data_IF_150674009055
#
_entry.id   IF_150674009055
#
_cell.length_a   1.000
_cell.length_b   1.000
_cell.length_c   1.000
_cell.angle_alpha   90.00
_cell.angle_beta   90.00
_cell.angle_gamma   90.00
#
_symmetry.space_group_name_H-M   'P 1'
#
loop_
_entity.id
_entity.type
_entity.pdbx_description
1 polymer ?
#
# COMPACT_ATOMS: atom_id res chain seq x y z
N UNK A 1 -5.72 13.80 -3.95
CA UNK A 1 -7.04 12.28 -3.86
C UNK A 1 -8.18 13.27 -4.21
N UNK A 2 -9.03 12.90 -5.37
CA UNK A 2 -10.26 13.78 -5.96
C UNK A 2 -11.55 13.46 -4.87
N UNK A 3 -12.22 14.40 -4.65
CA UNK A 3 -13.08 13.96 -3.30
C UNK A 3 -14.15 13.26 -3.88
N UNK A 4 -14.36 13.21 -5.07
CA UNK A 4 -15.78 12.74 -6.13
C UNK A 4 -15.32 11.20 -5.21
N UNK A 5 -14.48 10.05 -5.22
CA UNK A 5 -14.06 9.42 -5.07
C UNK A 5 -14.13 8.56 -3.32
N UNK A 6 -14.27 9.54 -2.89
CA UNK A 6 -14.60 9.37 -1.38
C UNK A 6 -15.65 9.40 -0.48
N UNK A 7 -16.75 10.26 -1.55
CA UNK A 7 -18.04 9.95 -1.04
C UNK A 7 -18.68 8.46 -1.59
N UNK A 8 -18.65 8.33 -2.45
CA UNK A 8 -18.60 7.15 -2.68
C UNK A 8 -18.44 6.14 -2.20
N UNK A 9 -17.18 6.07 -0.57
CA UNK A 9 -17.19 5.36 0.32
C UNK A 9 -17.82 5.54 1.56
N UNK A 10 -18.60 6.66 1.92
CA UNK A 10 -19.48 7.17 2.81
C UNK A 10 -20.71 6.74 2.24
N UNK A 11 -21.77 6.97 1.26
CA UNK A 11 -22.48 6.55 0.66
C UNK A 11 -23.01 4.92 1.12
N UNK A 12 -22.25 4.61 0.57
CA UNK A 12 -22.38 2.79 0.75
C UNK A 12 -22.94 1.89 1.97
N UNK A 13 -22.96 2.84 3.07
CA UNK A 13 -23.66 2.38 4.70
C UNK A 13 -22.54 1.34 5.32
N UNK A 14 -21.32 1.10 4.53
CA UNK A 14 -19.95 0.73 5.30
C UNK A 14 -18.66 1.56 5.23
N UNK A 15 -18.48 2.43 5.81
CA UNK A 15 -17.13 3.33 5.93
C UNK A 15 -16.74 2.98 7.52
N UNK A 16 -15.34 2.91 7.60
CA UNK A 16 -14.41 3.13 8.80
C UNK A 16 -13.57 4.26 8.05
N UNK A 17 -13.31 5.26 9.17
CA UNK A 17 -12.75 6.50 9.19
C UNK A 17 -11.25 6.01 9.89
N UNK A 18 -9.95 5.71 9.96
CA UNK A 18 -9.05 5.83 11.45
C UNK A 18 -7.77 6.55 10.72
N UNK A 19 -7.59 7.39 12.19
CA UNK A 19 -6.13 7.94 12.13
C UNK A 19 -5.03 7.15 13.04
N UNK A 20 -3.84 7.78 12.84
CA UNK A 20 -2.52 7.94 13.78
C UNK A 20 -2.60 9.25 14.42
N UNK A 21 -3.13 9.69 15.18
CA UNK A 21 -2.66 10.80 15.96
C UNK A 21 -1.56 11.45 17.10
N UNK A 22 -1.16 12.44 17.13
CA UNK A 22 0.00 12.26 18.28
C UNK A 22 -0.29 14.06 18.11
N UNK A 23 -0.78 14.27 19.36
CA UNK A 23 -1.12 15.49 20.29
C UNK A 23 -0.24 15.50 21.98
N UNK A 24 -0.34 16.66 22.32
CA UNK A 24 0.09 17.48 23.37
C UNK A 24 -1.19 17.86 24.39
N UNK A 25 -1.44 18.21 25.50
CA UNK A 25 -2.45 18.64 26.13
C UNK A 25 -2.93 19.88 25.78
N UNK A 26 -2.93 20.69 25.02
CA UNK A 26 -3.73 21.76 24.90
C UNK A 26 -4.19 22.17 23.17
N UNK A 27 -4.63 21.13 22.65
CA UNK A 27 -5.03 21.07 21.58
C UNK A 27 -6.23 20.98 21.20
N UNK A 28 -6.71 21.17 20.01
CA UNK A 28 -8.42 21.98 19.81
C UNK A 28 -8.33 22.20 18.33
N UNK A 29 -8.97 20.83 17.30
CA UNK A 29 -8.97 20.90 15.99
C UNK A 29 -9.28 19.70 15.25
N UNK A 30 -9.77 19.88 14.18
CA UNK A 30 -10.42 18.96 12.98
C UNK A 30 -9.50 18.51 12.34
N UNK A 31 -9.87 16.51 12.75
CA UNK A 31 -9.14 15.55 11.90
C UNK A 31 -9.73 16.15 10.53
N UNK A 32 -10.47 15.65 10.24
CA UNK A 32 -11.32 15.42 8.80
C UNK A 32 -12.82 16.36 8.83
N UNK A 33 -13.15 17.33 7.30
CA UNK A 33 -14.04 18.04 7.30
C UNK A 33 -14.40 17.92 6.00
N UNK A 34 -15.90 17.52 5.51
CA UNK A 34 -16.40 17.28 4.14
C UNK A 34 -17.49 18.53 3.80
N UNK A 35 -17.49 18.91 2.89
CA UNK A 35 -18.35 19.94 2.31
C UNK A 35 -18.72 19.72 0.75
N UNK A 36 -20.25 20.13 0.75
CA UNK A 36 -20.76 19.74 -0.35
C UNK A 36 -20.79 21.18 -1.32
N UNK A 37 -20.38 21.32 -2.14
CA UNK A 37 -20.17 22.44 -3.20
C UNK A 37 -21.17 22.62 -4.41
N UNK A 38 -21.69 22.51 -4.62
CA UNK A 38 -22.77 22.69 -6.02
C UNK A 38 -22.23 23.94 -6.75
N UNK A 39 -22.09 24.88 -6.09
CA UNK A 39 -22.01 26.40 -7.01
C UNK A 39 -20.99 26.82 -6.19
N UNK A 40 -20.91 28.73 -5.59
CA UNK A 40 -20.31 29.29 -5.03
C UNK A 40 -20.95 29.33 -3.48
N UNK A 41 -21.06 28.50 -3.09
CA UNK A 41 -21.79 28.18 -1.86
C UNK A 41 -21.71 26.74 -1.17
N UNK A 42 -20.16 26.62 0.07
CA UNK A 42 -19.88 25.50 0.19
C UNK A 42 -20.66 25.59 2.07
N UNK A 43 -21.40 23.36 1.77
CA UNK A 43 -21.77 23.54 3.07
C UNK A 43 -21.02 22.84 3.57
N UNK A 44 -21.46 22.70 4.95
CA UNK A 44 -20.57 21.17 5.93
C UNK A 44 -21.47 19.97 6.06
N UNK A 45 -21.00 19.00 5.50
CA UNK A 45 -22.08 17.81 5.57
C UNK A 45 -21.16 16.91 6.39
N UNK A 46 -20.28 16.87 6.73
CA UNK A 46 -19.37 15.76 8.20
C UNK A 46 -18.65 16.47 8.47
N UNK A 47 -17.88 16.74 9.75
CA UNK A 47 -16.71 17.07 10.67
C UNK A 47 -16.97 16.06 11.79
N UNK A 48 -15.56 16.33 11.87
CA UNK A 48 -14.91 15.12 13.19
C UNK A 48 -14.11 16.04 13.88
N UNK A 49 -13.93 16.61 14.97
CA UNK A 49 -13.52 17.42 15.85
C UNK A 49 -12.69 16.94 17.42
N UNK A 50 -11.91 17.14 17.63
CA UNK A 50 -11.04 16.64 18.68
C UNK A 50 -10.62 17.99 19.74
N UNK A 51 -11.02 18.02 20.90
CA UNK A 51 -10.33 19.21 21.86
C UNK A 51 -10.04 18.54 23.06
N UNK A 52 -8.99 18.49 23.51
CA UNK A 52 -7.93 17.71 24.53
C UNK A 52 -8.02 18.52 25.60
N UNK A 53 -8.70 20.14 25.85
CA UNK A 53 -8.66 21.22 26.29
C UNK A 53 -10.05 20.72 27.41
N UNK A 54 -10.84 20.08 26.23
CA UNK A 54 -12.36 20.29 26.90
C UNK A 54 -12.40 18.26 27.13
N UNK A 55 -11.36 17.57 26.69
CA UNK A 55 -11.27 16.08 26.28
C UNK A 55 -12.33 15.51 26.21
N UNK A 56 -13.21 16.60 24.89
CA UNK A 56 -14.00 16.08 24.43
C UNK A 56 -13.76 15.78 22.72
N UNK A 57 -14.19 14.72 21.92
CA UNK A 57 -14.66 14.48 20.76
C UNK A 57 -15.94 14.71 20.12
N UNK A 58 -15.88 15.18 19.16
CA UNK A 58 -17.18 15.81 18.52
C UNK A 58 -17.07 15.10 17.08
N UNK A 59 -18.66 14.71 16.30
CA UNK A 59 -18.70 14.75 15.29
C UNK A 59 -20.17 14.86 14.93
N UNK A 60 -20.21 15.88 13.93
CA UNK A 60 -21.21 16.41 13.35
C UNK A 60 -21.38 15.45 11.83
N UNK A 61 -22.76 15.95 11.67
CA UNK A 61 -22.98 15.61 10.39
C UNK A 61 -24.45 15.84 9.73
N UNK A 62 -24.92 16.13 8.79
CA UNK A 62 -26.20 16.13 8.01
C UNK A 62 -27.43 15.29 7.90
N UNK A 63 -28.75 15.78 8.35
CA UNK A 63 -29.33 15.04 8.14
C UNK A 63 -30.69 15.36 7.14
N UNK A 64 -31.52 14.03 6.36
CA UNK A 64 -32.81 14.45 5.95
C UNK A 64 -33.95 14.65 6.78
N UNK A 65 -34.55 15.64 7.02
CA UNK A 65 -36.08 16.11 7.64
C UNK A 65 -36.89 15.29 7.28
N UNK A 66 -37.08 14.29 6.17
CA UNK A 66 -37.91 13.86 5.43
C UNK A 66 -38.67 12.60 6.47
N UNK A 67 -38.26 12.20 7.50
CA UNK A 67 -38.95 11.23 8.78
C UNK A 67 -38.73 11.46 10.00
N UNK A 68 -39.77 12.00 10.71
CA UNK A 68 -40.06 11.97 12.19
C UNK A 68 -40.66 13.10 12.28
N UNK A 69 -41.95 13.15 12.01
CA UNK A 69 -42.64 14.21 13.11
C UNK A 69 -42.65 14.08 14.89
N UNK A 70 -41.21 14.85 14.80
CA UNK A 70 -41.19 15.65 16.34
C UNK A 70 -40.81 17.25 16.25
N UNK A 71 -41.59 18.38 15.81
CA UNK A 71 -41.51 19.70 16.12
C UNK A 71 -40.68 19.84 17.51
N UNK A 72 -39.67 20.59 16.84
CA UNK A 72 -39.01 21.41 17.93
C UNK A 72 -38.26 22.38 17.19
N UNK A 73 -38.89 23.94 17.12
CA UNK A 73 -38.39 24.65 16.22
C UNK A 73 -37.68 25.69 17.02
N UNK A 74 -36.85 26.69 15.80
CA UNK A 74 -35.88 27.13 15.81
C UNK A 74 -34.17 26.70 15.97
N UNK A 75 -33.77 26.52 14.70
CA UNK A 75 -32.52 27.35 14.19
C UNK A 75 -32.74 27.41 13.04
N UNK A 76 -32.64 28.36 12.46
CA UNK A 76 -31.47 29.24 10.78
C UNK A 76 -30.09 28.62 10.76
N UNK A 77 -30.11 27.43 10.89
CA UNK A 77 -28.99 27.13 9.95
C UNK A 77 -28.60 25.58 9.54
N UNK A 78 -28.60 25.04 8.68
CA UNK A 78 -28.36 23.61 7.61
C UNK A 78 -28.14 22.95 9.21
N UNK A 79 -29.55 21.25 9.13
CA UNK A 79 -29.28 20.53 9.94
C UNK A 79 -28.16 19.72 10.11
N UNK A 80 -27.38 19.98 10.81
CA UNK A 80 -25.98 19.36 11.39
C UNK A 80 -26.72 18.69 12.78
N UNK A 81 -26.69 17.42 13.31
CA UNK A 81 -26.49 16.99 13.87
C UNK A 81 -25.11 16.70 15.00
N UNK A 82 -25.02 16.81 16.11
CA UNK A 82 -23.92 16.75 16.38
C UNK A 82 -23.89 15.80 17.83
N UNK A 83 -22.57 14.71 18.04
CA UNK A 83 -23.13 13.81 19.03
C UNK A 83 -21.36 14.13 19.65
N UNK A 84 -21.09 14.50 21.23
CA UNK A 84 -20.48 14.85 22.20
C UNK A 84 -19.93 13.61 22.80
N UNK A 85 -18.46 13.13 23.02
CA UNK A 85 -18.42 11.98 23.57
C UNK A 85 -16.81 12.43 24.75
N UNK A 86 -17.23 11.89 25.57
CA UNK A 86 -15.72 12.36 26.67
C UNK A 86 -14.51 11.37 26.64
N UNK A 87 -13.41 11.85 26.21
CA UNK A 87 -12.32 10.60 26.09
C UNK A 87 -11.57 10.02 27.29
N UNK A 88 -10.64 9.83 27.30
CA UNK A 88 -9.65 9.29 28.42
C UNK A 88 -8.68 9.19 27.59
N UNK A 89 -8.11 10.19 27.14
CA UNK A 89 -6.42 10.08 26.19
C UNK A 89 -5.45 10.58 27.51
N UNK A 90 -4.31 9.86 27.47
CA UNK A 90 -3.04 9.63 27.86
C UNK A 90 -2.53 10.93 26.54
N UNK A 91 -2.37 12.19 26.95
CA UNK A 91 -1.92 13.83 26.36
C UNK A 91 -0.25 13.10 26.65
N UNK A 92 0.24 13.31 25.25
CA UNK A 92 1.85 13.29 24.82
C UNK A 92 2.18 12.12 24.28
N UNK A 93 1.24 11.11 23.86
CA UNK A 93 1.41 9.96 23.12
C UNK A 93 0.96 9.67 21.68
N UNK A 94 0.38 8.75 20.71
CA UNK A 94 0.24 8.49 19.47
C UNK A 94 -1.19 7.58 20.01
N UNK A 95 -1.89 8.36 19.61
CA UNK A 95 -3.73 7.75 19.64
C UNK A 95 -4.18 6.98 18.40
N UNK A 96 -5.19 6.20 18.24
CA UNK A 96 -5.42 5.06 16.44
C UNK A 96 -7.58 5.77 17.11
N UNK A 97 -7.70 6.93 16.70
CA UNK A 97 -9.06 7.11 17.01
C UNK A 97 -9.56 6.82 15.23
N UNK A 98 -10.98 5.99 15.92
CA UNK A 98 -11.54 4.89 14.59
C UNK A 98 -12.86 5.51 14.77
N UNK A 99 -13.52 5.89 13.40
CA UNK A 99 -15.07 5.98 13.41
C UNK A 99 -15.38 4.84 12.42
N UNK A 100 -16.22 3.80 12.77
CA UNK A 100 -16.83 2.64 11.99
C UNK A 100 -18.40 3.26 11.65
N UNK A 101 -18.79 3.09 10.65
CA UNK A 101 -20.58 3.04 9.84
C UNK A 101 -20.49 2.31 9.49
N UNK A 102 -21.33 1.70 9.80
CA UNK A 102 -21.85 -0.02 9.39
C UNK A 102 -23.57 -0.26 9.53
N UNK A 103 -23.93 -0.24 7.88
CA UNK A 103 -26.19 0.44 8.01
C UNK A 103 -26.40 1.11 8.31
N UNK A 104 -26.81 1.20 9.70
CA UNK A 104 -27.37 1.88 10.88
C UNK A 104 -26.62 2.05 12.18
N UNK A 105 -25.50 1.60 12.38
CA UNK A 105 -24.82 1.85 13.45
C UNK A 105 -23.52 2.61 13.35
N UNK A 106 -23.70 3.38 14.18
CA UNK A 106 -21.63 4.36 14.14
C UNK A 106 -20.99 3.44 15.20
N UNK A 107 -20.09 3.59 15.48
CA UNK A 107 -19.08 3.24 16.60
C UNK A 107 -17.92 3.88 16.56
N UNK A 108 -17.57 4.98 17.53
CA UNK A 108 -16.21 5.38 17.56
C UNK A 108 -15.66 4.70 18.95
N UNK A 109 -13.94 3.99 18.10
CA UNK A 109 -12.86 3.36 19.28
C UNK A 109 -11.63 4.08 19.28
N UNK A 110 -11.38 4.06 20.25
CA UNK A 110 -9.94 4.86 20.17
C UNK A 110 -8.84 3.89 21.11
N UNK A 111 -7.55 3.35 20.60
CA UNK A 111 -6.88 2.46 20.94
C UNK A 111 -7.17 1.23 20.83
N UNK A 112 -8.26 0.76 20.26
CA UNK A 112 -8.98 -0.38 20.30
C UNK A 112 -9.74 -0.81 21.58
N UNK A 113 -10.69 0.46 21.69
CA UNK A 113 -11.85 0.29 22.57
C UNK A 113 -12.62 1.01 22.26
N UNK A 114 -13.72 0.59 22.30
CA UNK A 114 -15.20 1.10 22.53
C UNK A 114 -15.26 2.54 22.95
N UNK A 115 -15.05 3.95 22.61
CA UNK A 115 -15.35 4.72 23.33
C UNK A 115 -16.79 4.95 23.47
N UNK A 116 -17.23 4.78 21.89
CA UNK A 116 -18.72 5.35 22.32
C UNK A 116 -19.40 4.42 20.72
N UNK A 117 -21.09 4.19 20.90
CA UNK A 117 -21.76 3.24 19.89
C UNK A 117 -22.76 3.83 19.92
N UNK A 118 -23.78 3.87 18.27
CA UNK A 118 -25.38 4.39 18.46
C UNK A 118 -25.95 3.02 17.54
N UNK A 119 -27.24 2.55 17.67
CA UNK A 119 -27.65 1.88 16.24
C UNK A 119 -28.83 3.10 16.32
N UNK A 120 -29.51 3.26 14.93
CA UNK A 120 -30.71 3.62 14.47
C UNK A 120 -30.09 5.22 14.44
N UNK A 121 -29.44 5.74 13.14
CA UNK A 121 -28.25 6.95 12.95
C UNK A 121 -29.19 7.26 11.72
N UNK A 122 -29.21 8.35 11.47
CA UNK A 122 -29.69 9.60 10.80
C UNK A 122 -29.10 9.88 9.72
N UNK A 123 -27.89 9.25 8.85
CA UNK A 123 -26.94 9.94 7.76
C UNK A 123 -27.68 10.60 6.42
N UNK A 124 -27.45 11.53 6.03
CA UNK A 124 -28.54 11.84 4.66
C UNK A 124 -27.35 11.03 3.60
N UNK A 125 -28.38 10.26 2.94
CA UNK A 125 -27.99 9.38 1.75
C UNK A 125 -28.34 9.55 0.56
N UNK A 126 -27.59 11.08 0.54
CA UNK A 126 -28.18 11.35 -1.10
C UNK A 126 -26.58 11.43 -1.49
N UNK A 127 -27.04 11.94 -3.27
CA UNK A 127 -25.58 11.76 -3.95
C UNK A 127 -25.46 13.15 -4.16
N UNK A 128 -24.08 13.49 -3.18
CA UNK A 128 -24.08 14.99 -3.52
C UNK A 128 -22.76 15.02 -4.51
N UNK A 129 -22.75 15.98 -5.30
CA UNK A 129 -21.89 16.15 -6.37
C UNK A 129 -20.68 17.65 -5.72
N UNK A 130 -19.44 17.33 -6.32
CA UNK A 130 -18.51 18.53 -5.72
C UNK A 130 -18.60 18.91 -4.28
N UNK A 131 -18.03 17.45 -3.77
CA UNK A 131 -17.37 17.03 -2.42
C UNK A 131 -16.07 17.45 -2.82
N UNK A 132 -15.72 18.17 -1.65
CA UNK A 132 -14.19 18.39 -1.07
C UNK A 132 -13.92 17.99 0.33
N UNK A 133 -12.54 17.22 0.59
CA UNK A 133 -12.75 16.80 1.64
C UNK A 133 -10.91 17.29 2.70
N UNK A 134 -11.20 18.14 3.52
CA UNK A 134 -9.73 18.84 4.08
C UNK A 134 -9.27 17.23 5.58
N UNK A 135 -8.29 17.46 5.65
CA UNK A 135 -7.83 16.75 6.58
C UNK A 135 -6.87 17.39 6.99
N UNK A 136 -6.91 17.58 9.12
CA UNK A 136 -6.70 18.42 9.33
C UNK A 136 -6.74 19.85 9.44
N UNK A 137 -7.72 19.85 9.03
CA UNK A 137 -8.11 21.61 8.44
C UNK A 137 -9.99 21.61 8.39
N UNK A 138 -10.22 23.00 9.08
CA UNK A 138 -11.49 23.07 8.48
C UNK A 138 -11.75 24.46 7.84
N UNK A 139 -11.96 24.56 6.77
CA UNK A 139 -11.91 26.02 6.12
C UNK A 139 -12.79 27.37 6.39
N UNK A 140 -14.17 26.75 7.45
CA UNK A 140 -14.65 28.02 8.31
C UNK A 140 -14.59 28.22 9.52
N UNK A 141 -13.43 27.56 10.09
CA UNK A 141 -13.06 27.96 11.63
C UNK A 141 -11.07 27.99 11.28
N UNK A 142 -10.72 28.79 12.59
CA UNK A 142 -8.98 29.10 12.05
C UNK A 142 -8.74 27.56 12.97
N UNK A 143 -9.11 26.21 13.11
CA UNK A 143 -8.83 25.52 13.46
C UNK A 143 -7.62 24.42 12.91
N UNK A 144 -6.53 24.82 12.24
CA UNK A 144 -5.88 23.56 11.79
C UNK A 144 -5.81 22.29 12.76
N UNK A 145 -5.50 21.30 12.84
CA UNK A 145 -5.09 20.18 13.88
C UNK A 145 -3.68 20.39 14.37
N UNK A 146 -3.39 21.15 14.90
CA UNK A 146 -1.99 21.33 15.46
C UNK A 146 -1.02 20.30 15.69
N UNK A 147 -1.91 18.95 15.89
CA UNK A 147 -0.83 17.70 16.29
C UNK A 147 0.16 17.17 14.96
N UNK A 148 0.26 15.46 14.82
CA UNK A 148 1.14 15.08 14.16
C UNK A 148 -0.13 13.96 13.54
N UNK A 149 0.10 13.97 12.57
CA UNK A 149 -0.95 13.11 11.68
C UNK A 149 0.15 11.72 11.18
N UNK A 150 0.60 10.70 11.31
CA UNK A 150 1.46 9.51 11.03
C UNK A 150 -0.13 8.68 9.97
N UNK A 151 -1.02 8.63 10.18
CA UNK A 151 -1.56 7.92 9.28
C UNK A 151 -3.05 8.36 9.23
N UNK A 152 -3.85 8.14 8.24
CA UNK A 152 -5.34 8.45 7.71
C UNK A 152 -5.60 7.31 6.54
N UNK A 153 -6.20 6.75 6.78
CA UNK A 153 -7.25 6.04 5.96
C UNK A 153 -8.59 6.11 6.20
N UNK A 154 -9.66 6.23 4.57
CA UNK A 154 -11.45 6.09 4.75
C UNK A 154 -11.40 4.43 4.06
N UNK A 155 -11.79 3.35 4.56
CA UNK A 155 -11.72 1.83 4.19
C UNK A 155 -13.13 1.68 3.64
N UNK A 156 -13.64 1.08 3.16
CA UNK A 156 -14.75 0.47 3.02
C UNK A 156 -15.05 -0.97 3.24
N UNK A 157 -16.08 -1.62 4.02
CA UNK A 157 -16.14 -3.07 4.44
C UNK A 157 -14.97 -3.20 5.16
N UNK A 158 -14.30 -2.87 6.11
CA UNK A 158 -13.06 -3.58 6.70
C UNK A 158 -13.44 -3.23 8.26
N UNK A 159 -13.86 -4.38 8.53
CA UNK A 159 -14.89 -4.55 9.73
C UNK A 159 -13.47 -3.50 11.20
N UNK A 160 -13.68 -3.18 11.59
CA UNK A 160 -13.34 -2.42 12.96
C UNK A 160 -12.44 -3.05 13.52
N UNK A 161 -12.85 -4.74 14.01
CA UNK A 161 -12.62 -5.81 14.69
C UNK A 161 -11.11 -6.68 14.08
N UNK A 162 -11.55 -6.49 13.09
CA UNK A 162 -9.96 -6.53 11.99
C UNK A 162 -8.86 -5.61 12.30
N UNK A 163 -9.01 -4.41 12.86
CA UNK A 163 -8.19 -3.47 13.12
C UNK A 163 -7.82 -3.55 14.91
N UNK A 164 -8.95 -3.76 15.34
CA UNK A 164 -9.02 -4.07 16.67
C UNK A 164 -9.18 -5.30 17.26
N UNK A 165 -8.28 -6.45 17.52
CA UNK A 165 -8.49 -7.73 17.36
C UNK A 165 -9.35 -8.17 19.30
N UNK A 166 -8.81 -7.14 20.02
CA UNK A 166 -9.61 -7.22 21.37
C UNK A 166 -10.39 -6.77 21.95
N UNK A 167 -11.44 -6.23 20.61
CA UNK A 167 -12.36 -5.22 20.80
C UNK A 167 -13.38 -6.25 21.54
N UNK A 168 -14.11 -6.00 22.46
CA UNK A 168 -15.77 -6.90 22.80
C UNK A 168 -16.48 -6.07 22.30
N UNK A 169 -17.61 -6.46 21.34
CA UNK A 169 -18.78 -5.61 20.88
C UNK A 169 -19.70 -6.14 21.54
N UNK A 170 -19.62 -7.51 21.97
CA UNK A 170 -20.85 -8.27 23.00
C UNK A 170 -21.48 -7.40 24.31
N UNK A 171 -20.84 -6.58 24.83
CA UNK A 171 -20.95 -5.36 26.31
C UNK A 171 -22.65 -4.45 25.66
N UNK A 172 -22.95 -5.05 24.28
CA UNK A 172 -23.77 -3.71 23.48
C UNK A 172 -24.93 -4.34 23.91
N UNK A 173 -25.15 -5.84 23.82
CA UNK A 173 -26.44 -6.66 23.97
C UNK A 173 -27.42 -6.04 25.26
N UNK A 174 -26.88 -5.49 25.81
CA UNK A 174 -27.75 -5.35 27.28
C UNK A 174 -28.34 -3.71 27.46
N UNK A 175 -28.23 -2.46 26.82
CA UNK A 175 -28.70 -1.59 27.86
C UNK A 175 -29.33 -0.93 26.76
N UNK A 176 -30.61 -1.54 25.81
CA UNK A 176 -31.76 -0.86 24.86
C UNK A 176 -32.67 -1.92 25.12
N UNK A 177 -33.58 -2.06 26.20
CA UNK A 177 -34.85 -2.59 26.66
C UNK A 177 -35.49 -2.99 27.41
N UNK A 178 -35.57 -1.44 28.37
CA UNK A 178 -36.31 -1.26 29.47
C UNK A 178 -37.63 -0.98 29.29
N UNK A 179 -38.38 -1.64 29.64
CA UNK A 179 -40.16 -1.67 29.72
C UNK A 179 -40.59 -2.17 28.37
N UNK A 180 -41.52 -3.26 28.34
CA UNK A 180 -42.87 -3.30 29.04
C UNK A 180 -43.45 -5.26 29.20
N UNK A 181 -43.88 -5.03 30.31
CA UNK A 181 -45.02 -6.36 30.12
C UNK A 181 -45.75 -6.18 29.53
N UNK A 182 -46.54 -7.46 28.17
CA UNK A 182 -47.59 -7.77 27.94
C UNK A 182 -47.90 -9.37 27.56
N UNK A 183 -47.89 -9.79 28.51
CA UNK A 183 -49.27 -10.95 28.43
C UNK A 183 -49.67 -12.03 27.18
N UNK A 184 -49.41 -13.19 27.46
CA UNK A 184 -49.78 -13.82 26.89
C UNK A 184 -51.31 -14.27 26.65
N UNK A 185 -51.99 -14.63 25.39
CA UNK A 185 -53.00 -15.63 25.67
C UNK A 185 -52.80 -16.66 24.38
N UNK A 186 -53.46 -17.42 25.14
CA UNK A 186 -53.27 -18.94 24.69
C UNK A 186 -54.43 -18.72 23.22
N UNK A 187 -54.54 -19.30 22.11
CA UNK A 187 -55.92 -20.03 21.62
C UNK A 187 -55.35 -21.49 20.88
N UNK A 188 -56.04 -22.51 21.80
CA UNK A 188 -55.95 -23.76 21.53
C UNK A 188 -56.88 -24.06 20.23
N UNK A 189 -56.13 -24.96 19.40
CA UNK A 189 -56.99 -26.24 19.27
C UNK A 189 -56.27 -27.33 18.19
N UNK A 190 -55.56 -28.44 18.05
CA UNK A 190 -56.32 -29.55 17.50
C UNK A 190 -55.36 -31.11 17.57
N UNK A 191 -56.52 -31.96 18.61
CA UNK A 191 -55.72 -33.51 18.71
C UNK A 191 -55.87 -33.72 17.18
N UNK A 192 -54.53 -34.09 16.70
CA UNK A 192 -54.02 -35.88 16.09
C UNK A 192 -53.46 -36.43 16.03
N UNK A 193 -53.19 -37.80 16.79
CA UNK A 193 -52.06 -38.93 16.82
C UNK A 193 -50.74 -38.78 17.05
N UNK A 194 -50.18 -39.09 17.77
CA UNK A 194 -48.68 -39.06 18.72
C UNK A 194 -48.10 -40.22 18.54
N UNK A 195 -47.88 -41.24 17.93
CA UNK A 195 -46.63 -42.28 17.82
C UNK A 195 -46.03 -42.29 16.61
N UNK A 196 -46.86 -41.75 15.38
CA UNK A 196 -46.23 -42.25 13.95
C UNK A 196 -45.35 -40.87 13.40
N UNK A 197 -45.83 -39.62 14.13
CA UNK A 197 -45.05 -38.30 13.95
C UNK A 197 -43.88 -37.75 14.38
N UNK A 198 -43.48 -38.79 15.94
CA UNK A 198 -42.62 -38.13 16.48
C UNK A 198 -41.00 -38.90 16.04
N UNK A 199 -41.13 -40.27 15.19
CA UNK A 199 -40.26 -40.62 14.67
C UNK A 199 -39.71 -39.83 13.35
N UNK A 200 -40.71 -39.73 12.78
CA UNK A 200 -40.16 -38.46 11.20
C UNK A 200 -39.40 -37.23 11.51
N UNK A 201 -40.19 -37.01 12.45
CA UNK A 201 -39.80 -35.47 13.16
C UNK A 201 -38.11 -35.41 13.67
N UNK A 202 -38.28 -36.42 14.46
CA UNK A 202 -37.05 -36.45 15.26
C UNK A 202 -36.06 -36.91 14.35
N UNK A 203 -35.91 -37.87 13.08
CA UNK A 203 -35.06 -38.56 12.02
C UNK A 203 -34.73 -37.08 11.05
N UNK A 204 -35.73 -36.21 10.88
CA UNK A 204 -35.72 -34.83 10.40
C UNK A 204 -35.17 -33.70 11.25
N UNK A 205 -35.14 -33.78 12.14
CA UNK A 205 -34.48 -33.00 13.35
C UNK A 205 -33.04 -33.23 13.52
N UNK A 206 -32.63 -34.63 13.72
CA UNK A 206 -31.53 -35.05 13.63
C UNK A 206 -30.82 -34.62 12.52
N UNK A 207 -30.99 -35.09 11.22
CA UNK A 207 -30.53 -34.61 10.35
C UNK A 207 -30.24 -33.46 9.69
N UNK A 208 -31.10 -32.50 10.42
CA UNK A 208 -30.81 -30.75 10.40
C UNK A 208 -29.76 -30.36 11.35
N UNK A 209 -30.11 -31.11 12.56
CA UNK A 209 -28.63 -31.14 13.70
C UNK A 209 -27.09 -31.29 13.12
N UNK A 210 -27.47 -32.86 12.46
CA UNK A 210 -25.97 -32.55 11.52
C UNK A 210 -25.19 -32.04 10.60
N UNK A 211 -26.20 -31.63 10.02
CA UNK A 211 -26.02 -30.22 9.31
C UNK A 211 -25.35 -29.17 9.71
N UNK A 212 -26.17 -28.82 10.73
CA UNK A 212 -25.88 -27.43 11.15
C UNK A 212 -24.00 -27.87 12.55
N UNK A 213 -23.91 -28.89 12.65
CA UNK A 213 -22.86 -29.51 13.10
C UNK A 213 -21.84 -30.02 12.13
N UNK A 214 -21.90 -30.00 11.09
CA UNK A 214 -20.86 -29.77 10.33
C UNK A 214 -20.80 -28.57 9.27
N UNK A 215 -21.48 -27.43 9.28
CA UNK A 215 -21.27 -26.34 9.37
C UNK A 215 -20.49 -25.56 9.93
N UNK A 216 -20.89 -25.76 11.66
CA UNK A 216 -20.18 -25.30 12.72
C UNK A 216 -18.66 -25.60 12.68
N UNK A 217 -18.36 -26.97 11.93
CA UNK A 217 -16.97 -27.32 12.44
C UNK A 217 -16.67 -27.02 11.34
N UNK A 218 -17.32 -26.79 9.92
CA UNK A 218 -16.65 -25.99 8.79
C UNK A 218 -15.98 -24.52 8.91
N UNK A 219 -17.09 -24.02 9.93
CA UNK A 219 -16.39 -22.09 10.29
C UNK A 219 -15.70 -22.63 11.29
N UNK A 220 -15.75 -23.38 12.20
CA UNK A 220 -14.28 -23.33 13.44
C UNK A 220 -13.31 -23.55 12.51
N UNK A 221 -13.37 -24.60 11.45
CA UNK A 221 -11.86 -25.03 11.03
C UNK A 221 -11.38 -23.53 10.17
N UNK A 222 -12.40 -22.64 9.69
CA UNK A 222 -11.97 -21.79 8.97
C UNK A 222 -11.47 -20.25 10.05
N UNK A 223 -12.18 -20.36 10.94
CA UNK A 223 -11.56 -19.55 12.41
C UNK A 223 -10.27 -19.99 12.92
N UNK A 224 -9.90 -21.49 12.96
CA UNK A 224 -8.73 -21.67 13.42
C UNK A 224 -7.62 -21.57 12.35
N UNK A 225 -7.77 -21.52 11.13
CA UNK A 225 -6.88 -21.21 9.97
C UNK A 225 -6.79 -19.60 10.21
N UNK A 226 -7.62 -18.85 10.72
CA UNK A 226 -7.46 -17.62 10.69
C UNK A 226 -7.35 -17.10 11.68
N UNK A 227 -7.22 -17.39 13.00
CA UNK A 227 -6.14 -17.19 14.05
C UNK A 227 -4.89 -17.89 14.07
N UNK A 228 -4.48 -18.77 13.14
CA UNK A 228 -3.22 -19.17 12.60
C UNK A 228 -2.06 -17.99 12.37
N UNK A 229 -3.17 -17.80 10.98
CA UNK A 229 -2.94 -16.45 10.11
C UNK A 229 -2.75 -14.97 11.06
N UNK A 230 -3.38 -14.80 12.14
CA UNK A 230 -3.29 -13.62 12.99
C UNK A 230 -2.39 -13.65 13.88
N UNK A 231 -2.29 -14.60 14.53
CA UNK A 231 -1.07 -15.06 15.48
C UNK A 231 0.87 -14.96 15.02
N UNK A 232 0.25 -15.68 13.76
CA UNK A 232 1.52 -14.99 12.69
C UNK A 232 1.77 -13.87 12.52
N UNK A 233 0.93 -13.39 12.17
CA UNK A 233 1.06 -11.66 12.01
C UNK A 233 1.07 -10.78 13.17
N UNK A 234 0.93 -11.37 14.22
CA UNK A 234 1.27 -10.68 15.64
C UNK A 234 2.76 -10.66 15.65
N UNK A 235 3.13 -11.18 15.16
CA UNK A 235 4.79 -11.96 15.61
C UNK A 235 5.76 -11.45 14.40
N UNK A 236 5.20 -10.93 13.60
CA UNK A 236 6.26 -10.51 12.64
C UNK A 236 7.56 -11.02 11.92
N UNK A 237 8.15 -10.52 10.74
CA UNK A 237 9.58 -12.02 10.90
C UNK A 237 10.64 -11.77 11.57
N UNK A 238 11.50 -12.40 12.15
CA UNK A 238 12.80 -12.57 12.58
C UNK A 238 13.81 -12.34 11.74
N UNK A 239 14.64 -11.78 11.42
CA UNK A 239 15.64 -11.18 11.08
C UNK A 239 17.20 -12.05 11.58
N UNK A 240 18.19 -12.71 10.76
CA UNK A 240 19.26 -12.88 11.46
C UNK A 240 19.73 -12.15 12.64
N UNK A 241 19.83 -10.57 12.35
CA UNK A 241 20.24 -9.95 13.99
C UNK A 241 19.35 -10.09 14.96
N UNK A 242 18.37 -10.66 15.14
CA UNK A 242 17.47 -10.77 15.72
C UNK A 242 16.48 -9.67 16.12
N UNK A 243 16.26 -8.72 15.15
CA UNK A 243 15.13 -7.61 15.34
C UNK A 243 13.93 -8.06 14.63
N UNK A 244 12.75 -7.80 14.36
CA UNK A 244 11.59 -8.35 14.48
C UNK A 244 10.90 -7.22 13.51
N UNK A 245 10.52 -7.21 12.75
CA UNK A 245 10.01 -6.58 10.83
C UNK A 245 8.61 -6.81 11.35
N UNK A 246 7.94 -5.55 11.13
CA UNK A 246 6.74 -5.66 10.70
C UNK A 246 6.05 -6.28 9.26
N UNK A 247 4.73 -6.52 9.24
CA UNK A 247 4.28 -7.08 7.58
C UNK A 247 4.60 -5.53 6.79
N UNK A 248 5.05 -5.67 5.92
CA UNK A 248 5.52 -4.73 4.35
C UNK A 248 6.53 -3.95 5.14
N UNK A 249 6.94 -4.07 6.22
CA UNK A 249 8.38 -3.21 7.07
C UNK A 249 9.70 -3.64 5.99
N UNK A 250 9.83 -2.58 5.60
CA UNK A 250 11.47 -2.53 4.77
C UNK A 250 12.62 -2.31 5.60
N UNK A 251 13.51 -2.83 5.58
CA UNK A 251 14.90 -2.90 6.51
C UNK A 251 15.82 -2.71 5.25
N UNK A 252 16.76 -1.70 5.30
CA UNK A 252 17.86 -1.68 4.37
C UNK A 252 18.94 -1.56 5.48
N UNK A 253 20.19 -2.68 4.32
CA UNK A 253 21.13 -2.58 4.58
C UNK A 253 22.15 -1.88 3.84
N UNK A 254 22.58 -0.66 3.55
CA UNK A 254 23.42 0.30 2.87
C UNK A 254 24.74 -0.57 2.83
N UNK A 255 25.39 -0.89 3.75
CA UNK A 255 26.99 -1.61 3.41
C UNK A 255 26.59 -2.26 2.14
N UNK A 256 25.94 -3.41 2.06
CA UNK A 256 25.92 -4.75 1.66
C UNK A 256 24.58 -4.57 0.20
N UNK A 257 24.23 -2.85 0.00
CA UNK A 257 22.90 -3.39 -0.64
C UNK A 257 21.88 -3.70 -0.75
N UNK A 258 21.39 -4.38 0.16
CA UNK A 258 20.41 -5.09 0.55
C UNK A 258 19.28 -4.53 1.46
N UNK A 259 17.81 -4.89 0.80
CA UNK A 259 16.67 -4.68 1.60
C UNK A 259 16.11 -5.81 1.75
N UNK A 260 15.61 -6.26 2.85
CA UNK A 260 14.45 -7.22 3.74
C UNK A 260 12.91 -6.44 3.83
N UNK A 261 12.35 -7.23 3.27
CA UNK A 261 10.99 -7.07 3.42
C UNK A 261 9.95 -8.41 4.35
N UNK A 262 9.55 -8.32 5.39
CA UNK A 262 8.69 -9.24 6.11
C UNK A 262 7.24 -9.20 5.06
N UNK A 263 6.91 -10.77 4.98
CA UNK A 263 5.48 -11.05 3.88
C UNK A 263 4.86 -10.96 4.87
N UNK A 264 3.54 -11.36 4.66
CA UNK A 264 2.03 -11.47 5.19
C UNK A 264 2.41 -13.37 5.82
N UNK A 265 2.72 -13.94 4.96
CA UNK A 265 3.11 -15.23 5.30
C UNK A 265 4.38 -15.72 6.71
N UNK A 266 4.65 -14.47 6.91
CA UNK A 266 5.67 -14.42 8.10
C UNK A 266 7.32 -14.86 7.23
N UNK A 267 7.27 -14.78 6.26
CA UNK A 267 8.79 -15.13 5.83
C UNK A 267 9.83 -13.45 5.69
N UNK A 268 10.77 -13.97 6.03
CA UNK A 268 11.57 -12.74 5.42
C UNK A 268 11.96 -12.87 3.95
N UNK A 269 11.42 -12.03 3.19
CA UNK A 269 12.64 -11.87 1.55
C UNK A 269 13.97 -10.79 1.62
N UNK A 270 14.76 -10.88 1.95
CA UNK A 270 16.09 -10.34 1.30
C UNK A 270 16.22 -10.53 0.19
N UNK A 271 16.84 -9.26 -0.71
CA UNK A 271 17.25 -8.74 -2.27
C UNK A 271 18.23 -8.06 -2.04
N UNK A 272 19.03 -7.82 -3.24
CA UNK A 272 19.55 -6.66 -3.34
C UNK A 272 18.58 -5.65 -3.65
N UNK A 273 19.01 -4.06 -3.10
CA UNK A 273 18.22 -3.15 -3.13
C UNK A 273 17.85 -2.35 -4.83
N UNK A 274 16.24 -3.04 -4.88
CA UNK A 274 16.09 -2.63 -6.22
C UNK A 274 15.97 -0.66 -6.18
N UNK A 275 16.32 -0.74 -8.07
CA UNK A 275 16.58 0.61 -8.11
C UNK A 275 15.58 0.87 -9.45
N UNK A 276 14.85 2.26 -9.21
CA UNK A 276 14.22 2.67 -10.47
C UNK A 276 14.91 2.69 -11.58
N UNK A 277 14.20 2.30 -12.69
CA UNK A 277 14.53 2.07 -13.95
C UNK A 277 14.97 3.50 -14.30
N UNK A 278 15.80 3.92 -14.87
CA UNK A 278 17.21 4.76 -15.26
C UNK A 278 16.64 5.23 -16.84
N UNK A 279 15.88 6.50 -17.25
CA UNK A 279 16.24 6.60 -18.59
C UNK A 279 17.55 6.71 -19.42
N UNK A 280 18.41 6.71 -19.00
CA UNK A 280 19.98 6.50 -19.48
C UNK A 280 20.55 5.06 -19.31
N UNK A 281 21.95 4.72 -20.72
CA UNK A 281 22.22 4.14 -20.78
C UNK A 281 23.69 3.48 -19.95
N UNK A 282 24.04 4.90 -19.30
CA UNK A 282 25.48 4.56 -18.65
C UNK A 282 24.69 5.23 -17.41
N UNK A 283 24.53 4.09 -16.36
CA UNK A 283 24.47 4.61 -15.34
C UNK A 283 25.51 4.72 -14.41
N UNK A 284 25.34 5.52 -13.56
CA UNK A 284 26.64 5.89 -12.49
C UNK A 284 26.35 5.42 -10.89
N UNK A 285 27.10 4.34 -10.59
CA UNK A 285 26.85 4.51 -8.95
C UNK A 285 27.85 5.58 -8.20
N UNK A 286 27.26 6.09 -7.08
CA UNK A 286 27.85 7.54 -6.21
C UNK A 286 28.68 6.65 -5.27
N UNK A 287 29.73 7.12 -4.43
CA UNK A 287 29.96 6.72 -3.36
C UNK A 287 28.80 7.00 -2.33
N UNK A 288 28.71 6.08 -1.44
CA UNK A 288 27.36 5.81 -0.41
C UNK A 288 25.96 5.97 -0.60
N UNK A 289 26.37 5.50 -2.12
CA UNK A 289 24.44 4.83 -2.65
C UNK A 289 24.51 3.77 -2.79
N UNK A 290 23.27 2.97 -3.32
CA UNK A 290 22.85 1.71 -3.52
C UNK A 290 22.30 2.01 -4.88
N UNK A 291 21.60 2.89 -5.68
CA UNK A 291 20.95 3.39 -6.49
C UNK A 291 21.86 3.88 -7.14
N UNK A 292 22.46 3.77 -8.34
CA UNK A 292 23.12 4.35 -9.16
C UNK A 292 22.10 6.21 -9.67
N UNK A 293 22.73 6.82 -10.40
CA UNK A 293 21.98 7.99 -10.84
C UNK A 293 22.37 7.97 -12.40
N UNK A 294 21.49 8.71 -13.16
CA UNK A 294 21.97 9.43 -15.08
C UNK A 294 22.97 10.62 -14.24
N UNK A 295 24.14 10.81 -15.13
CA UNK A 295 24.89 12.08 -14.77
C UNK A 295 24.37 12.91 -15.61
N UNK A 296 24.25 14.19 -15.78
CA UNK A 296 24.06 15.05 -17.02
C UNK A 296 25.08 14.95 -18.05
N UNK A 297 24.00 14.90 -19.52
CA UNK A 297 24.13 14.84 -20.54
C UNK A 297 25.11 15.54 -21.24
N UNK A 298 26.05 15.47 -22.00
CA UNK A 298 26.94 16.16 -22.79
C UNK A 298 26.21 16.66 -24.47
N UNK A 299 26.84 17.68 -24.39
CA UNK A 299 26.21 17.57 -25.85
C UNK A 299 27.44 17.87 -26.80
N UNK A 300 27.79 16.78 -27.59
CA UNK A 300 28.74 17.08 -29.03
C UNK A 300 27.72 17.12 -30.46
N UNK A 301 28.61 17.99 -31.19
CA UNK A 301 28.17 18.11 -32.52
C UNK A 301 26.49 17.54 -32.95
N UNK A 302 25.45 18.13 -32.24
CA UNK A 302 24.69 18.17 -32.50
C UNK A 302 23.54 16.60 -31.98
N UNK A 303 24.41 15.83 -30.98
CA UNK A 303 24.22 14.65 -30.45
C UNK A 303 24.35 15.18 -28.69
N UNK A 304 23.01 14.45 -28.12
CA UNK A 304 23.92 14.25 -27.02
C UNK A 304 24.61 13.30 -26.64
N UNK A 305 25.21 13.26 -25.65
CA UNK A 305 25.66 12.14 -24.85
C UNK A 305 25.51 11.88 -23.46
N UNK A 306 25.48 10.77 -23.31
CA UNK A 306 25.13 10.05 -21.67
C UNK A 306 26.41 10.27 -21.37
N UNK A 307 26.10 10.97 -19.46
CA UNK A 307 27.55 10.58 -18.40
C UNK A 307 28.08 8.99 -18.57
N UNK A 308 29.26 9.29 -19.20
CA UNK A 308 29.58 8.02 -18.95
C UNK A 308 30.14 7.24 -20.51
N UNK A 309 29.73 7.69 -21.08
CA UNK A 309 29.16 7.26 -22.88
C UNK A 309 30.65 7.74 -23.57
N UNK A 310 31.71 6.76 -24.04
CA UNK A 310 32.70 6.79 -25.03
C UNK A 310 32.48 7.00 -26.02
N UNK A 311 32.85 7.38 -27.41
CA UNK A 311 32.94 7.22 -28.45
C UNK A 311 34.09 7.81 -28.94
N UNK A 312 34.19 7.74 -30.87
CA UNK A 312 35.63 8.22 -31.26
C UNK A 312 34.53 9.01 -32.35
N UNK A 313 34.53 10.49 -32.25
CA UNK A 313 34.26 11.25 -33.41
C UNK A 313 34.81 11.39 -34.44
N UNK A 314 35.98 10.68 -34.67
CA UNK A 314 37.72 11.01 -35.82
C UNK A 314 38.07 9.77 -35.42
N UNK A 315 39.11 9.02 -36.26
CA UNK A 315 39.86 8.46 -36.11
C UNK A 315 41.27 9.19 -35.33
N UNK A 316 40.76 8.19 -34.17
CA UNK A 316 42.27 8.75 -33.14
C UNK A 316 41.77 9.84 -32.02
N UNK A 317 40.84 10.23 -31.77
CA UNK A 317 40.24 11.11 -30.98
C UNK A 317 39.12 10.28 -29.77
N UNK A 318 39.51 9.71 -29.15
CA UNK A 318 38.53 9.35 -28.24
C UNK A 318 37.92 10.53 -26.76
N UNK A 319 36.79 10.52 -27.43
CA UNK A 319 36.04 11.04 -26.33
C UNK A 319 35.32 10.48 -25.16
N UNK A 320 34.83 11.03 -23.83
CA UNK A 320 33.98 10.43 -22.98
C UNK A 320 33.53 11.76 -22.10
N UNK A 321 32.54 11.22 -22.18
CA UNK A 321 31.04 12.61 -21.19
C UNK A 321 31.43 12.29 -20.07
N UNK A 322 31.53 13.32 -19.06
CA UNK A 322 32.25 13.14 -17.85
C UNK A 322 31.30 14.36 -17.53
N UNK A 323 29.86 14.03 -16.17
CA UNK A 323 29.08 14.98 -15.49
C UNK A 323 28.96 16.46 -16.52
N UNK A 324 28.50 15.57 -17.84
CA UNK A 324 28.02 17.02 -18.25
C UNK A 324 29.06 17.75 -19.09
N UNK A 325 30.72 17.49 -19.17
CA UNK A 325 31.76 17.93 -19.48
C UNK A 325 32.47 16.82 -20.48
N UNK A 326 32.36 17.55 -21.76
CA UNK A 326 32.93 16.41 -22.77
C UNK A 326 34.58 16.43 -22.73
N UNK A 327 35.50 15.32 -22.46
CA UNK A 327 37.10 15.14 -22.40
C UNK A 327 37.20 14.14 -23.55
N UNK A 328 37.85 14.78 -24.52
CA UNK A 328 38.65 14.33 -25.70
C UNK A 328 40.20 14.21 -25.77
N UNK A 329 40.35 13.20 -25.89
CA UNK A 329 42.29 12.99 -26.19
C UNK A 329 42.47 12.29 -27.50
N UNK A 330 43.16 13.05 -28.35
CA UNK A 330 44.12 12.48 -29.04
C UNK A 330 45.19 11.63 -29.48
N UNK A 331 44.74 10.36 -29.63
CA UNK A 331 45.85 9.19 -29.64
C UNK A 331 46.75 8.97 -30.68
N UNK A 332 48.03 8.83 -30.48
CA UNK A 332 48.93 8.71 -31.87
C UNK A 332 48.90 7.35 -32.40
N UNK A 333 48.72 7.37 -33.43
CA UNK A 333 48.61 6.01 -34.09
C UNK A 333 50.18 4.76 -33.57
N UNK A 334 50.75 5.80 -33.99
CA UNK A 334 52.62 5.39 -33.71
C UNK A 334 52.31 4.28 -32.00
N UNK A 335 51.57 5.32 -31.33
CA UNK A 335 51.44 4.80 -29.59
C UNK A 335 50.36 3.25 -29.47
N UNK A 336 50.36 2.86 -30.69
CA UNK A 336 49.69 1.26 -30.14
C UNK A 336 49.97 0.18 -29.77
N UNK A 337 49.78 -0.33 -29.03
CA UNK A 337 50.35 -1.31 -28.62
C UNK A 337 50.85 -2.44 -29.75
N UNK A 338 51.84 -3.10 -29.66
CA UNK A 338 52.08 -4.49 -30.68
C UNK A 338 51.64 -5.59 -30.41
N UNK A 339 50.90 -6.01 -31.05
CA UNK A 339 49.51 -7.34 -31.09
C UNK A 339 50.17 -8.35 -31.15
N UNK A 340 50.24 -9.73 -30.70
CA UNK A 340 50.25 -10.92 -30.76
C UNK A 340 49.58 -11.86 -31.72
N UNK A 341 49.35 -11.08 -32.62
CA UNK A 341 48.08 -11.82 -33.47
C UNK A 341 48.74 -11.75 -35.30
N UNK A 342 48.52 -12.58 -36.25
CA UNK A 342 48.83 -12.01 -37.59
C UNK A 342 48.67 -10.85 -38.48
N UNK A 343 48.98 -10.06 -38.97
CA UNK A 343 48.05 -8.72 -39.32
C UNK A 343 46.65 -9.03 -40.40
N UNK A 344 46.72 -10.09 -40.91
CA UNK A 344 45.05 -10.77 -41.25
C UNK A 344 44.01 -11.24 -40.27
N UNK A 345 44.26 -11.29 -38.91
CA UNK A 345 43.61 -10.77 -37.98
C UNK A 345 43.20 -9.99 -37.20
N UNK A 346 44.44 -9.37 -37.60
CA UNK A 346 44.39 -7.71 -37.53
C UNK A 346 42.80 -6.55 -37.65
N UNK A 347 41.76 -6.56 -36.76
CA UNK A 347 41.05 -5.25 -37.26
C UNK A 347 40.71 -4.32 -36.05
N UNK A 348 40.68 -3.17 -37.72
CA UNK A 348 40.45 -1.54 -36.90
C UNK A 348 39.22 -1.26 -36.90
N UNK A 349 37.86 -1.47 -35.46
CA UNK A 349 36.67 -1.01 -35.83
C UNK A 349 36.29 0.41 -36.12
N UNK A 350 35.31 0.54 -36.76
CA UNK A 350 34.51 1.74 -37.44
C UNK A 350 35.23 3.22 -36.06
N UNK A 351 35.77 4.31 -36.93
CA UNK A 351 36.24 5.36 -36.28
C UNK A 351 37.09 5.16 -34.54
N UNK A 352 37.49 3.77 -34.45
CA UNK A 352 38.97 3.64 -33.75
C UNK A 352 40.19 3.94 -34.27
N UNK A 353 40.91 4.11 -33.39
CA UNK A 353 42.48 4.31 -33.55
C UNK A 353 43.18 3.01 -33.29
N UNK A 354 43.42 2.53 -32.96
CA UNK A 354 44.56 1.60 -32.53
C UNK A 354 43.64 -0.38 -33.58
N UNK A 355 44.43 -0.93 -34.23
CA UNK A 355 43.96 -2.18 -34.89
C UNK A 355 43.98 -3.66 -33.40
N UNK A 356 43.45 -4.22 -33.40
CA UNK A 356 42.66 -5.73 -32.23
C UNK A 356 42.63 -6.62 -32.83
N UNK A 357 43.40 -7.39 -32.10
CA UNK A 357 43.22 -9.10 -32.67
C UNK A 357 41.73 -9.42 -32.96
N UNK A 358 41.03 -10.25 -33.62
CA UNK A 358 40.09 -10.66 -34.09
C UNK A 358 40.19 -11.90 -32.59
N UNK A 359 38.85 -11.89 -32.00
CA UNK A 359 39.10 -13.04 -31.17
C UNK A 359 37.61 -13.65 -32.15
N UNK A 360 37.86 -15.06 -31.82
CA UNK A 360 37.05 -15.75 -32.00
C UNK A 360 35.66 -15.94 -31.27
N UNK A 361 35.98 -15.32 -29.63
CA UNK A 361 34.98 -15.56 -28.79
C UNK A 361 35.34 -13.95 -28.02
N UNK A 362 34.48 -13.11 -28.09
CA UNK A 362 34.85 -11.73 -27.55
C UNK A 362 34.11 -11.85 -25.95
N UNK A 363 33.22 -12.83 -25.82
CA UNK A 363 32.32 -13.28 -24.82
C UNK A 363 33.22 -13.69 -23.87
N UNK A 364 34.30 -14.67 -24.06
CA UNK A 364 35.44 -14.89 -22.92
C UNK A 364 36.70 -14.34 -22.89
N UNK A 365 36.94 -13.78 -21.59
CA UNK A 365 38.06 -13.66 -20.78
C UNK A 365 38.65 -14.98 -20.96
N UNK A 366 40.27 -15.02 -21.34
CA UNK A 366 41.04 -16.14 -21.06
C UNK A 366 40.17 -17.37 -20.93
N UNK A 367 39.10 -17.73 -21.37
CA UNK A 367 38.49 -19.18 -22.08
C UNK A 367 37.77 -19.31 -20.55
N UNK A 368 37.75 -18.70 -19.65
CA UNK A 368 36.82 -19.18 -18.60
C UNK A 368 35.30 -17.87 -17.66
N UNK A 369 36.26 -16.42 -18.12
CA UNK A 369 34.84 -15.49 -17.81
C UNK A 369 34.08 -14.59 -18.44
N UNK A 370 33.21 -14.38 -18.35
CA UNK A 370 32.63 -13.09 -19.30
C UNK A 370 33.31 -11.91 -18.91
N UNK A 371 33.08 -10.84 -20.14
CA UNK A 371 33.70 -9.51 -19.71
C UNK A 371 32.06 -8.50 -19.09
N UNK A 372 31.07 -9.45 -19.44
CA UNK A 372 29.59 -9.02 -19.03
C UNK A 372 29.12 -9.37 -17.59
N UNK A 373 28.68 -8.41 -16.98
CA UNK A 373 28.24 -8.83 -15.64
C UNK A 373 27.25 -10.12 -15.11
N UNK A 374 26.90 -10.47 -14.35
CA UNK A 374 26.68 -12.00 -14.14
C UNK A 374 25.10 -11.81 -14.45
N UNK A 375 24.47 -10.31 -14.46
CA UNK A 375 22.94 -10.12 -14.70
C UNK A 375 22.90 -9.85 -16.24
N UNK A 376 24.12 -10.01 -17.08
CA UNK A 376 24.18 -9.60 -18.30
C UNK A 376 24.19 -10.68 -19.33
N UNK A 377 23.70 -10.21 -20.37
CA UNK A 377 23.93 -11.53 -21.55
C UNK A 377 25.25 -10.82 -22.68
N UNK A 378 25.98 -11.56 -22.80
CA UNK A 378 27.06 -11.38 -23.97
C UNK A 378 26.84 -11.69 -25.30
N UNK A 379 26.98 -10.54 -25.36
CA UNK A 379 26.57 -10.91 -27.52
C UNK A 379 28.43 -10.66 -27.98
N UNK A 380 28.66 -11.84 -28.90
CA UNK A 380 29.56 -11.59 -29.80
C UNK A 380 29.67 -10.64 -31.04
N UNK A 381 29.96 -9.43 -31.31
CA UNK A 381 29.83 -8.95 -32.37
C UNK A 381 31.31 -9.12 -33.23
N UNK A 382 30.99 -8.45 -34.82
CA UNK A 382 32.06 -8.51 -35.26
C UNK A 382 33.52 -7.78 -34.86
N UNK A 383 33.41 -7.00 -34.24
CA UNK A 383 34.28 -5.83 -33.63
C UNK A 383 34.46 -6.07 -32.10
N UNK A 384 34.08 -6.90 -31.26
CA UNK A 384 33.55 -6.75 -29.70
C UNK A 384 32.71 -8.09 -29.24
N UNK A 385 32.49 -7.58 -27.99
CA UNK A 385 31.69 -8.14 -26.67
C UNK A 385 30.64 -6.75 -26.96
N UNK A 386 29.46 -7.56 -27.04
CA UNK A 386 27.73 -6.16 -26.35
C UNK A 386 27.78 -6.71 -24.86
N UNK A 387 27.40 -6.14 -24.11
CA UNK A 387 26.53 -6.74 -22.76
C UNK A 387 25.31 -6.04 -22.82
N UNK A 388 24.44 -6.76 -22.94
CA UNK A 388 23.25 -6.54 -22.78
C UNK A 388 22.61 -6.94 -21.13
N UNK A 389 22.09 -5.90 -19.79
CA UNK A 389 21.26 -6.65 -19.21
C UNK A 389 20.30 -7.51 -19.36
N UNK A 390 20.10 -8.48 -18.29
CA UNK A 390 18.66 -9.67 -19.01
C UNK A 390 17.45 -8.88 -18.63
N UNK A 391 16.18 -9.20 -18.74
CA UNK A 391 15.26 -8.65 -18.58
C UNK A 391 15.28 -8.67 -16.97
N UNK A 392 14.37 -7.48 -16.46
CA UNK A 392 14.35 -7.33 -14.77
C UNK A 392 15.25 -6.51 -14.36
N UNK A 393 16.49 -6.07 -15.39
CA UNK A 393 17.53 -5.59 -15.02
C UNK A 393 18.08 -4.31 -16.08
N UNK A 394 19.00 -2.93 -15.74
CA UNK A 394 18.93 -1.96 -16.43
C UNK A 394 20.14 -1.42 -16.14
N UNK A 395 20.81 -0.99 -17.19
CA UNK A 395 22.35 -0.66 -16.87
C UNK A 395 23.37 -0.83 -18.11
N UNK A 396 24.22 -0.56 -18.04
CA UNK A 396 25.23 -0.35 -19.25
C UNK A 396 25.76 -2.10 -19.90
N UNK A 397 25.08 -2.76 -19.24
CA UNK A 397 25.29 -4.33 -19.65
C UNK A 397 26.80 -5.28 -19.12
N UNK A 398 28.09 -3.87 -18.41
CA UNK A 398 29.44 -4.21 -17.81
C UNK A 398 28.64 -4.17 -16.14
N UNK A 399 27.79 -3.00 -15.91
CA UNK A 399 27.19 -3.31 -14.51
C UNK A 399 25.29 -3.34 -14.64
N UNK A 400 24.95 -4.06 -14.47
CA UNK A 400 23.42 -4.36 -14.09
C UNK A 400 22.97 -4.16 -12.35
N UNK A 401 22.17 -3.48 -12.66
CA UNK A 401 21.30 -3.40 -11.43
C UNK A 401 19.82 -3.91 -11.46
N UNK A 402 19.16 -4.56 -10.17
CA UNK A 402 18.16 -5.02 -10.37
C UNK A 402 16.94 -3.25 -10.32
N UNK A 403 15.86 -4.08 -11.33
CA UNK A 403 14.44 -2.80 -11.29
C UNK A 403 13.60 -3.49 -10.27
N UNK A 404 13.38 -2.07 -9.39
CA UNK A 404 12.24 -2.42 -8.43
C UNK A 404 11.04 -2.02 -8.95
N UNK A 405 10.34 -2.73 -9.79
CA UNK A 405 9.49 -2.36 -10.43
C UNK A 405 7.85 -2.53 -9.03
N UNK A 406 8.57 -2.53 -7.43
CA UNK A 406 7.43 -1.93 -6.35
C UNK A 406 7.36 -0.45 -6.42
N UNK A 407 8.59 -0.18 -6.53
CA UNK A 407 8.95 1.71 -6.98
C UNK A 407 9.16 2.42 -7.94
N UNK A 408 8.07 3.32 -7.38
CA UNK A 408 6.74 4.02 -8.67
C UNK A 408 7.61 5.05 -9.45
N UNK A 409 7.85 4.79 -10.82
CA UNK A 409 8.39 6.34 -11.45
C UNK A 409 6.57 6.44 -12.02
N UNK A 410 7.00 7.85 -12.00
CA UNK A 410 5.43 8.86 -12.60
C UNK A 410 4.70 8.29 -13.14
N UNK A 411 3.53 7.70 -12.58
CA UNK A 411 2.54 7.59 -13.34
C UNK A 411 2.28 6.24 -13.62
N UNK A 412 2.85 5.07 -13.22
CA UNK A 412 2.84 3.72 -13.11
C UNK A 412 1.60 3.21 -12.07
N UNK A 413 0.97 3.01 -12.10
CA UNK A 413 -0.20 1.92 -10.99
C UNK A 413 0.92 0.61 -10.47
N UNK A 414 0.96 0.34 -9.52
CA UNK A 414 1.68 -0.70 -8.30
C UNK A 414 1.08 -2.10 -9.27
N UNK A 415 2.39 -2.88 -9.98
CA UNK A 415 2.62 -3.64 -11.09
C UNK A 415 0.97 -5.01 -10.34
N UNK A 416 1.13 -4.87 -8.71
CA UNK A 416 -0.13 -5.93 -8.57
C UNK A 416 -1.09 -5.35 -7.95
N UNK A 417 -2.09 -6.64 -8.11
CA UNK A 417 -3.59 -5.80 -7.90
C UNK A 417 -3.97 -5.60 -6.59
N UNK A 418 -5.12 -4.38 -6.34
CA UNK A 418 -5.34 -4.36 -4.83
C UNK A 418 -5.80 -5.16 -4.01
N UNK A 419 -5.35 -5.03 -2.41
CA UNK A 419 -5.19 -5.91 -1.69
C UNK A 419 -3.99 -6.85 -1.68
N UNK A 420 -3.17 -6.50 -2.26
CA UNK A 420 -1.82 -6.70 -2.38
C UNK A 420 -0.67 -6.12 -1.91
N UNK A 421 0.52 -6.67 -1.18
CA UNK A 421 1.87 -6.17 -0.72
C UNK A 421 2.85 -6.60 -1.99
N UNK A 422 3.53 -5.75 -2.93
CA UNK A 422 4.37 -6.12 -3.93
C UNK A 422 5.92 -6.12 -3.12
N UNK A 423 6.68 -7.21 -3.42
CA UNK A 423 7.82 -7.73 -2.83
C UNK A 423 8.76 -7.76 -3.98
N UNK A 424 9.77 -6.78 -3.99
CA UNK A 424 10.77 -6.62 -4.94
C UNK A 424 11.53 -8.40 -4.53
N UNK A 425 12.12 -8.95 -5.83
CA UNK A 425 13.32 -9.73 -5.86
C UNK A 425 14.12 -9.58 -6.85
N UNK A 426 15.60 -10.52 -7.46
CA UNK A 426 16.13 -10.06 -8.11
C UNK A 426 16.28 -10.39 -9.53
N UNK A 427 15.82 -9.19 -10.56
CA UNK A 427 15.38 -9.71 -11.99
C UNK A 427 13.71 -9.66 -12.22
N UNK A 428 13.13 -9.56 -10.87
CA UNK A 428 11.16 -9.58 -11.11
C UNK A 428 10.66 -8.73 -9.90
N UNK A 429 9.01 -9.51 -9.45
CA UNK A 429 8.85 -8.79 -8.40
C UNK A 429 7.24 -10.01 -8.16
N UNK A 430 7.03 -10.18 -7.13
CA UNK A 430 5.84 -11.19 -6.96
C UNK A 430 4.81 -10.34 -6.25
N UNK A 431 3.73 -10.61 -6.03
CA UNK A 431 2.38 -10.04 -5.07
C UNK A 431 2.17 -11.01 -3.82
N UNK A 432 2.12 -10.53 -2.77
CA UNK A 432 1.74 -11.31 -1.54
C UNK A 432 0.16 -11.10 -1.01
N UNK A 433 -0.47 -11.76 -1.06
CA UNK A 433 -1.75 -11.36 -0.49
C UNK A 433 -2.16 -10.83 0.53
N UNK A 434 -3.01 -9.48 1.17
CA UNK A 434 -3.11 -9.45 2.58
C UNK A 434 -3.90 -10.39 2.62
N UNK A 435 -3.78 -10.85 4.38
CA UNK A 435 -4.62 -11.29 5.40
C UNK A 435 -6.35 -11.24 4.75
N UNK A 436 -7.07 -12.09 4.60
CA UNK A 436 -8.44 -12.63 3.81
C UNK A 436 -8.59 -12.29 2.54
N UNK A 437 -7.58 -12.44 1.87
CA UNK A 437 -7.64 -12.64 0.77
C UNK A 437 -6.89 -13.79 0.24
N UNK A 438 -7.13 -14.69 -0.92
CA UNK A 438 -6.95 -15.93 -1.39
C UNK A 438 -6.05 -15.51 -2.40
N UNK A 439 -5.25 -15.80 -3.06
CA UNK A 439 -4.25 -15.87 -3.89
C UNK A 439 -5.02 -16.73 -5.13
N UNK A 440 -5.20 -15.89 -6.19
CA UNK A 440 -5.87 -16.58 -7.94
C UNK A 440 -4.07 -17.57 -8.75
N UNK A 441 -3.53 -16.14 -8.49
CA UNK A 441 -2.08 -16.16 -9.84
C UNK A 441 -1.32 -15.39 -8.56
N UNK A 442 -0.11 -15.01 -9.95
CA UNK A 442 1.21 -14.63 -9.35
C UNK A 442 0.81 -12.69 -8.90
N UNK A 443 -0.39 -12.44 -9.15
CA UNK A 443 -0.60 -10.65 -9.44
C UNK A 443 -1.59 -10.63 -8.62
N UNK A 444 -2.92 -11.72 -8.43
CA UNK A 444 -4.16 -11.31 -8.22
C UNK A 444 -4.05 -12.02 -6.72
N UNK A 445 -4.65 -11.19 -6.26
CA UNK A 445 -5.75 -11.89 -4.72
C UNK A 445 -7.21 -12.08 -4.67
N UNK A 446 -7.84 -12.68 -5.02
CA UNK A 446 -9.57 -12.50 -4.54
C UNK A 446 -10.20 -12.39 -3.22
N UNK A 447 -11.10 -11.82 -2.31
CA UNK A 447 -11.24 -12.04 -1.67
C UNK A 447 -12.25 -12.64 -1.19
N UNK A 448 -12.43 -13.11 -0.35
CA UNK A 448 -12.28 -14.43 0.34
C UNK A 448 -13.75 -14.15 1.47
N UNK A 449 -13.52 -13.27 2.30
CA UNK A 449 -14.31 -12.74 3.33
C UNK A 449 -15.48 -12.20 2.58
N UNK A 450 -16.87 -13.48 2.27
CA UNK A 450 -18.06 -12.78 1.32
C UNK A 450 -18.90 -12.48 2.47
#
# INVERSE_FOLDING_TARGET
MQGYKMWNVIYRRDVDIQFEIWHDNEMEGTLISIYHQPYDHEELVFDWYLSSITNEMKVRWLVDDNNNGSSDYNNENNHLREIKFSLNMVTDDWHKPMLSIRENKMMIVDDCKIVWAMENFDLIYKKLKGIRVYIGHNIHRSNKFPGKIREFSIDHGTPISLLCPYLDTSLFIKNGDEDNNVEEEHNDNNNINNEERDQSHNDSRLELLENEVSHIRYVVKGLVERIKKVELHQRGCTSEGGYILSFGEKHQNLVNCTECQCSTSGMLHCGEIGCPKLDCKHPKLEEDKCCPICGKECWYSGVNYHNGEVFWPKNCVRCECEEGKMNCQFRNPTSCPVLDCEEEDQITPPNECCPKCKKDDYCLIDNKTSPCDKNAICINEDHGAKCVCREGFFGNGTKCFDIDECHMSEGVSSPCSRGTVCINIPGSFKCDCLPGFDRIDEKQCLDTIH
#
